data_IF_097599696212
#
_entry.id   IF_097599696212
#
_cell.length_a   1.000
_cell.length_b   1.000
_cell.length_c   1.000
_cell.angle_alpha   90.00
_cell.angle_beta   90.00
_cell.angle_gamma   90.00
#
_symmetry.space_group_name_H-M   'P 1'
#
loop_
_entity.id
_entity.type
_entity.pdbx_description
1 polymer ?
#
# COMPACT_ATOMS: atom_id res chain seq x y z
N UNK A 1 -90.74 51.63 13.20
CA UNK A 1 -90.08 50.75 12.45
C UNK A 1 -88.83 50.94 13.11
N UNK A 2 -88.02 50.00 13.60
CA UNK A 2 -86.52 50.22 14.15
C UNK A 2 -86.03 49.44 13.84
N UNK A 3 -84.96 49.78 12.62
CA UNK A 3 -84.04 48.71 12.19
C UNK A 3 -82.86 48.94 12.83
N UNK A 4 -82.27 47.19 13.88
CA UNK A 4 -81.14 47.25 14.18
C UNK A 4 -80.04 46.24 13.29
N UNK A 5 -78.99 47.49 13.21
CA UNK A 5 -77.64 46.90 12.71
C UNK A 5 -77.03 45.99 13.47
N UNK A 6 -76.77 44.72 13.00
CA UNK A 6 -75.33 43.92 13.93
C UNK A 6 -74.47 44.13 12.98
N UNK A 7 -73.75 44.82 14.01
CA UNK A 7 -71.93 44.63 13.65
C UNK A 7 -71.43 42.71 13.71
N UNK A 8 -70.96 42.74 12.57
CA UNK A 8 -70.10 41.16 12.95
C UNK A 8 -68.30 41.69 12.59
N UNK A 9 -67.96 41.17 13.98
CA UNK A 9 -66.62 41.35 14.07
C UNK A 9 -65.84 39.96 13.13
N UNK A 10 -65.20 40.26 12.38
CA UNK A 10 -64.38 38.42 11.69
C UNK A 10 -62.84 39.17 13.04
N UNK A 11 -62.33 38.12 13.42
CA UNK A 11 -61.23 37.62 13.88
C UNK A 11 -59.95 37.18 13.08
N UNK A 12 -59.46 37.93 12.56
CA UNK A 12 -58.41 37.04 11.20
C UNK A 12 -57.60 36.62 12.90
N UNK A 13 -57.48 35.31 12.68
CA UNK A 13 -56.11 34.42 13.19
C UNK A 13 -55.17 34.68 12.37
N UNK A 14 -53.95 35.35 12.80
CA UNK A 14 -52.59 35.07 12.07
C UNK A 14 -51.90 33.73 12.45
N UNK A 15 -51.85 32.81 11.99
CA UNK A 15 -51.04 31.59 12.14
C UNK A 15 -49.37 32.14 11.64
N UNK A 16 -48.45 31.82 12.65
CA UNK A 16 -47.25 32.07 11.90
C UNK A 16 -46.62 31.27 11.39
N UNK A 17 -45.99 30.71 10.45
CA UNK A 17 -45.04 29.91 10.19
C UNK A 17 -44.13 29.02 11.06
N UNK A 18 -44.24 28.27 11.94
CA UNK A 18 -42.84 27.48 12.57
C UNK A 18 -41.99 27.12 12.00
N UNK A 19 -41.23 27.71 11.39
CA UNK A 19 -39.85 27.24 10.75
C UNK A 19 -38.92 26.03 11.69
N UNK A 20 -39.55 25.08 11.37
CA UNK A 20 -38.10 23.88 11.54
C UNK A 20 -37.02 24.05 10.91
N UNK A 21 -36.25 24.27 11.78
CA UNK A 21 -34.46 24.49 11.05
C UNK A 21 -34.16 23.09 11.08
N UNK A 22 -34.28 22.29 9.74
CA UNK A 22 -34.00 21.58 10.15
C UNK A 22 -32.24 21.32 10.33
N UNK A 23 -31.34 20.93 11.07
CA UNK A 23 -30.31 20.58 11.10
C UNK A 23 -30.27 19.37 10.82
N UNK A 24 -29.21 20.01 9.52
CA UNK A 24 -28.54 18.94 8.83
C UNK A 24 -27.36 17.73 9.63
N UNK A 25 -27.44 16.89 10.24
CA UNK A 25 -26.89 15.93 10.64
C UNK A 25 -25.34 15.82 9.65
N UNK A 26 -24.10 16.51 10.26
CA UNK A 26 -23.39 15.93 9.52
C UNK A 26 -22.96 14.57 9.55
N UNK A 27 -22.55 13.85 8.60
CA UNK A 27 -22.22 12.38 8.20
C UNK A 27 -21.08 11.76 9.27
N UNK A 28 -21.46 11.52 10.57
CA UNK A 28 -20.92 10.98 11.29
C UNK A 28 -19.87 9.98 10.96
N UNK A 29 -18.28 10.18 11.06
CA UNK A 29 -17.46 9.47 9.95
C UNK A 29 -17.25 7.71 10.97
N UNK A 30 -17.30 6.71 10.64
CA UNK A 30 -17.36 5.72 11.24
C UNK A 30 -16.34 5.06 12.24
N UNK A 31 -16.76 5.45 12.95
CA UNK A 31 -15.80 5.31 14.27
C UNK A 31 -14.67 4.50 14.32
N UNK A 32 -13.61 4.39 14.09
CA UNK A 32 -12.18 4.08 13.52
C UNK A 32 -12.31 3.05 14.46
N UNK A 33 -12.01 1.85 14.27
CA UNK A 33 -11.74 0.50 15.25
C UNK A 33 -10.73 0.56 15.95
N UNK A 34 -10.49 0.67 17.34
CA UNK A 34 -8.92 0.96 18.01
C UNK A 34 -8.28 -0.45 18.09
N UNK A 35 -9.06 -1.80 17.90
CA UNK A 35 -7.95 -2.74 18.00
C UNK A 35 -7.76 -3.49 16.27
N UNK A 36 -6.36 -4.09 16.21
CA UNK A 36 -6.06 -4.44 14.91
C UNK A 36 -5.26 -5.25 15.29
N UNK A 37 -5.40 -6.45 13.97
CA UNK A 37 -4.50 -7.96 13.91
C UNK A 37 -3.12 -7.28 12.74
N UNK A 38 -2.19 -6.77 13.37
CA UNK A 38 -0.77 -6.31 12.47
C UNK A 38 -0.01 -7.67 12.03
N UNK A 39 -0.41 -8.09 10.83
CA UNK A 39 0.28 -9.45 10.15
C UNK A 39 1.62 -9.27 9.44
N UNK A 40 2.96 -9.86 10.23
CA UNK A 40 4.56 -9.41 9.76
C UNK A 40 4.75 -10.49 8.64
N UNK A 41 5.28 -10.17 7.59
CA UNK A 41 6.11 -11.16 6.70
C UNK A 41 7.72 -10.82 6.75
N UNK A 42 8.08 -12.51 6.83
CA UNK A 42 9.49 -11.79 6.81
C UNK A 42 10.46 -12.54 6.35
N UNK A 43 11.36 -12.10 5.73
CA UNK A 43 12.17 -13.56 5.14
C UNK A 43 12.72 -14.40 6.25
N UNK A 44 12.61 -15.91 5.64
CA UNK A 44 12.57 -17.32 6.18
C UNK A 44 14.26 -17.76 6.02
N UNK A 45 14.60 -17.82 4.64
CA UNK A 45 15.55 -18.10 4.20
C UNK A 45 17.03 -17.20 4.77
N UNK A 46 18.34 -18.31 5.60
CA UNK A 46 19.09 -18.04 6.17
C UNK A 46 18.71 -17.46 7.48
N UNK A 47 17.45 -17.52 7.94
CA UNK A 47 17.04 -16.23 9.42
C UNK A 47 16.75 -17.28 10.26
N UNK A 48 16.19 -16.64 11.48
CA UNK A 48 15.48 -17.54 12.25
C UNK A 48 13.98 -17.66 12.44
N UNK A 49 13.27 -16.77 11.13
CA UNK A 49 12.16 -16.68 11.13
C UNK A 49 11.47 -17.68 10.72
N UNK A 50 10.35 -18.28 11.18
CA UNK A 50 8.88 -19.49 10.47
C UNK A 50 8.26 -19.00 9.23
N UNK A 51 8.04 -17.18 9.27
CA UNK A 51 7.00 -17.35 8.34
C UNK A 51 6.50 -16.04 8.50
N UNK A 52 4.99 -16.02 8.77
CA UNK A 52 4.27 -14.72 9.16
C UNK A 52 4.12 -14.76 10.57
N UNK A 53 4.34 -13.46 11.06
CA UNK A 53 3.50 -13.24 12.67
C UNK A 53 2.44 -12.71 12.44
N UNK A 54 1.99 -12.69 13.66
CA UNK A 54 0.64 -11.52 14.10
C UNK A 54 0.94 -11.15 15.59
N UNK A 55 0.56 -9.67 15.42
CA UNK A 55 0.60 -8.98 16.78
C UNK A 55 -0.59 -8.24 16.99
N UNK A 56 -1.48 -7.98 18.10
CA UNK A 56 -2.52 -7.14 18.34
C UNK A 56 -1.62 -5.77 18.61
N UNK A 57 -2.48 -4.91 17.37
CA UNK A 57 -2.17 -3.28 17.93
C UNK A 57 -2.52 -2.84 18.19
N UNK A 58 -2.89 -1.92 19.25
CA UNK A 58 -3.90 -0.98 19.46
C UNK A 58 -3.67 0.63 19.17
N UNK A 59 -4.54 1.07 18.20
CA UNK A 59 -4.16 2.45 17.53
C UNK A 59 -4.54 3.60 18.61
N UNK A 60 -5.10 3.50 19.51
CA UNK A 60 -5.08 4.52 20.98
C UNK A 60 -3.65 4.97 21.45
N UNK A 61 -3.54 4.05 21.78
CA UNK A 61 -1.57 3.99 22.12
C UNK A 61 -0.54 3.81 21.35
N UNK A 62 -0.45 3.11 19.65
CA UNK A 62 0.53 2.30 19.30
C UNK A 62 1.18 1.38 19.61
N UNK A 63 0.41 0.45 20.76
CA UNK A 63 0.99 -0.57 21.43
C UNK A 63 0.97 -2.08 20.50
N UNK A 64 1.65 -2.87 20.26
CA UNK A 64 2.30 -4.16 19.50
C UNK A 64 2.54 -4.83 20.55
N UNK A 65 1.43 -6.06 21.28
CA UNK A 65 1.44 -7.16 22.10
C UNK A 65 1.15 -8.08 21.41
N UNK A 66 1.78 -9.46 22.23
CA UNK A 66 1.68 -10.79 21.75
C UNK A 66 1.89 -11.10 20.57
N UNK A 67 3.45 -11.60 20.27
CA UNK A 67 3.81 -12.24 19.36
C UNK A 67 3.45 -14.09 19.08
N UNK A 68 2.87 -14.09 17.89
CA UNK A 68 2.89 -15.52 17.59
C UNK A 68 2.85 -15.96 16.36
N UNK A 69 3.68 -16.83 16.18
CA UNK A 69 3.89 -17.49 14.51
C UNK A 69 2.00 -17.90 13.87
N UNK A 70 1.94 -17.08 13.13
CA UNK A 70 0.57 -17.48 12.47
C UNK A 70 0.47 -17.92 11.54
N UNK A 71 1.70 -18.19 11.08
CA UNK A 71 1.58 -19.19 9.62
C UNK A 71 3.07 -19.80 9.41
N UNK A 72 3.36 -20.99 9.49
CA UNK A 72 4.74 -21.24 8.60
C UNK A 72 5.05 -20.81 7.13
N UNK A 73 5.49 -20.47 6.79
CA UNK A 73 5.87 -19.99 4.80
C UNK A 73 7.45 -19.95 4.47
N UNK A 74 7.39 -19.81 3.49
CA UNK A 74 8.64 -19.58 3.22
C UNK A 74 8.90 -18.64 2.24
N UNK A 75 9.92 -17.43 3.15
CA UNK A 75 9.86 -15.93 2.08
C UNK A 75 8.94 -15.46 1.72
N UNK A 76 7.72 -15.28 2.85
CA UNK A 76 6.31 -14.48 2.50
C UNK A 76 6.78 -13.09 2.60
N UNK A 77 7.79 -12.70 1.81
CA UNK A 77 7.95 -11.39 1.93
C UNK A 77 7.09 -9.68 1.77
N UNK A 78 6.08 -10.23 0.83
CA UNK A 78 4.76 -9.44 0.83
C UNK A 78 3.55 -10.08 1.18
N UNK A 79 2.79 -9.26 1.61
CA UNK A 79 1.30 -9.82 2.23
C UNK A 79 -0.03 -8.19 1.97
N UNK A 80 -1.21 -9.26 1.54
CA UNK A 80 -2.02 -7.97 0.98
C UNK A 80 -3.67 -8.90 1.98
N UNK A 81 -4.11 -8.15 2.39
CA UNK A 81 -5.32 -8.37 2.93
C UNK A 81 -6.88 -8.51 2.56
N UNK A 82 -7.35 -9.48 2.52
CA UNK A 82 -8.69 -9.33 1.39
C UNK A 82 -9.42 -8.15 1.55
N UNK A 83 -10.50 -7.26 0.84
CA UNK A 83 -11.23 -5.97 1.33
C UNK A 83 -12.07 -6.67 2.26
N UNK A 84 -12.56 -7.73 2.77
CA UNK A 84 -13.73 -8.46 3.51
C UNK A 84 -12.93 -8.89 5.10
N UNK A 85 -11.73 -8.47 5.15
CA UNK A 85 -11.07 -9.06 6.15
C UNK A 85 -10.88 -10.55 6.59
N UNK A 86 -11.45 -10.98 5.44
CA UNK A 86 -11.38 -12.61 5.65
C UNK A 86 -10.43 -13.43 5.51
N UNK A 87 -9.41 -13.06 4.44
CA UNK A 87 -8.61 -14.06 3.58
C UNK A 87 -7.03 -12.82 3.75
N UNK A 88 -6.18 -13.26 3.70
CA UNK A 88 -4.83 -12.96 3.44
C UNK A 88 -4.26 -13.83 2.52
N UNK A 89 -3.23 -13.04 1.64
CA UNK A 89 -2.45 -13.41 0.42
C UNK A 89 -0.97 -12.83 0.97
N UNK A 90 -0.17 -14.12 0.46
CA UNK A 90 1.14 -14.42 0.84
C UNK A 90 2.02 -14.48 -0.62
N UNK A 91 2.94 -13.30 -1.14
CA UNK A 91 4.02 -14.21 -1.74
C UNK A 91 4.88 -14.94 -1.48
N UNK A 92 5.65 -16.35 -2.10
CA UNK A 92 6.36 -16.90 -1.75
C UNK A 92 7.43 -16.19 -2.48
N UNK A 93 8.47 -15.72 -1.84
CA UNK A 93 9.49 -15.04 -3.04
C UNK A 93 10.67 -16.11 -3.26
N UNK A 94 10.31 -17.20 -3.85
CA UNK A 94 11.39 -18.21 -4.10
C UNK A 94 11.51 -18.32 -6.02
N UNK A 95 12.48 -18.72 -6.28
CA UNK A 95 12.59 -19.01 -7.62
C UNK A 95 11.94 -20.50 -8.20
N UNK A 96 12.02 -21.61 -7.52
CA UNK A 96 11.05 -22.77 -7.84
C UNK A 96 10.15 -23.20 -6.68
N UNK A 97 9.30 -23.41 -7.07
CA UNK A 97 8.07 -24.06 -6.26
C UNK A 97 7.43 -24.97 -6.73
N UNK A 98 7.58 -26.64 -6.17
CA UNK A 98 7.29 -27.55 -6.62
C UNK A 98 7.88 -28.41 -7.72
N UNK A 99 9.56 -27.85 -7.41
CA UNK A 99 9.61 -28.30 -8.93
C UNK A 99 9.88 -27.57 -10.44
N UNK A 100 9.10 -26.28 -10.50
CA UNK A 100 8.81 -25.61 -11.04
C UNK A 100 9.72 -24.50 -11.12
N UNK A 101 9.32 -23.93 -12.35
CA UNK A 101 10.36 -21.91 -12.77
C UNK A 101 9.15 -20.78 -12.24
N UNK A 102 10.04 -20.76 -10.88
CA UNK A 102 8.66 -19.62 -9.93
C UNK A 102 8.91 -20.21 -9.03
N UNK A 103 7.64 -18.68 -8.44
CA UNK A 103 7.88 -19.00 -6.72
C UNK A 103 6.00 -18.82 -6.78
N UNK A 104 5.49 -18.60 -5.53
CA UNK A 104 4.28 -18.93 -5.56
C UNK A 104 3.32 -17.64 -4.90
N UNK A 105 1.81 -17.43 -4.76
CA UNK A 105 1.07 -17.26 -4.11
C UNK A 105 0.55 -18.01 -2.96
N UNK A 106 0.89 -17.89 -1.84
CA UNK A 106 -0.12 -18.72 -0.68
C UNK A 106 -1.21 -17.89 0.01
N UNK A 107 -2.68 -18.68 0.11
CA UNK A 107 -3.95 -18.04 0.19
C UNK A 107 -4.21 -18.31 1.91
N UNK A 108 -4.47 -17.79 2.77
CA UNK A 108 -4.87 -18.13 4.01
C UNK A 108 -6.44 -17.55 4.56
N UNK A 109 -6.87 -18.72 5.40
CA UNK A 109 -8.06 -18.08 6.05
C UNK A 109 -7.53 -16.83 7.29
N UNK A 110 -8.39 -16.35 7.83
CA UNK A 110 -7.95 -15.33 8.89
C UNK A 110 -8.87 -15.45 10.22
N UNK A 111 -7.98 -16.27 11.26
CA UNK A 111 -8.73 -15.98 12.55
C UNK A 111 -8.93 -15.24 13.14
N UNK A 112 -9.73 -13.94 13.28
CA UNK A 112 -9.71 -13.09 13.33
C UNK A 112 -9.98 -12.62 15.19
N UNK A 113 -10.25 -13.46 15.97
CA UNK A 113 -9.56 -13.72 17.23
C UNK A 113 -8.18 -14.04 17.88
N UNK A 114 -7.62 -15.21 17.12
CA UNK A 114 -6.31 -15.34 17.42
C UNK A 114 -5.55 -14.91 16.39
N UNK A 115 -6.08 -14.56 15.87
CA UNK A 115 -4.66 -14.22 14.28
C UNK A 115 -3.77 -15.46 13.64
N UNK A 116 -4.37 -16.49 14.19
CA UNK A 116 -3.98 -17.56 13.35
C UNK A 116 -4.25 -17.22 11.96
N UNK A 117 -3.63 -17.98 10.68
CA UNK A 117 -3.74 -17.94 9.43
C UNK A 117 -4.18 -19.73 9.43
N UNK A 118 -5.00 -20.26 8.45
CA UNK A 118 -5.41 -21.46 8.09
C UNK A 118 -4.76 -21.60 6.61
N UNK A 119 -3.87 -21.66 5.67
CA UNK A 119 -3.34 -22.15 4.34
C UNK A 119 -4.92 -22.67 3.63
N UNK A 120 -5.24 -21.92 2.83
CA UNK A 120 -6.32 -22.62 1.84
C UNK A 120 -5.58 -23.20 0.72
N UNK A 121 -4.99 -22.75 0.34
CA UNK A 121 -4.17 -23.49 -1.08
C UNK A 121 -2.54 -22.41 -1.52
N UNK A 122 -2.06 -22.82 -1.95
CA UNK A 122 -0.77 -22.31 -3.19
C UNK A 122 -1.23 -22.54 -4.38
N UNK A 123 -0.54 -21.09 -5.07
CA UNK A 123 -0.41 -21.17 -6.43
C UNK A 123 0.48 -21.05 -7.32
N UNK A 124 1.28 -21.44 -8.38
CA UNK A 124 2.37 -20.92 -8.71
C UNK A 124 2.40 -19.97 -9.61
N UNK A 125 3.52 -18.71 -9.42
CA UNK A 125 3.68 -17.41 -10.00
C UNK A 125 3.73 -17.31 -11.58
N UNK A 126 4.36 -18.62 -12.16
CA UNK A 126 4.05 -18.30 -13.54
C UNK A 126 5.92 -17.79 -13.71
N UNK A 127 6.71 -16.90 -13.02
CA UNK A 127 7.57 -16.22 -12.42
C UNK A 127 8.58 -16.27 -11.42
N UNK A 128 9.44 -16.28 -11.69
CA UNK A 128 10.48 -16.38 -10.57
C UNK A 128 10.56 -15.13 -9.55
N UNK A 129 10.88 -15.28 -8.25
CA UNK A 129 11.05 -14.27 -7.17
C UNK A 129 9.74 -13.16 -7.32
N UNK A 130 8.73 -13.69 -6.78
CA UNK A 130 7.45 -12.81 -6.81
C UNK A 130 7.71 -12.51 -5.16
N UNK A 131 8.00 -10.20 -5.46
CA UNK A 131 8.01 -9.76 -4.19
C UNK A 131 7.05 -8.92 -4.01
N UNK A 132 6.35 -9.04 -4.54
CA UNK A 132 4.62 -7.66 -4.34
C UNK A 132 3.95 -8.63 -4.79
N UNK A 133 2.18 -8.41 -4.33
CA UNK A 133 1.03 -8.10 -4.32
C UNK A 133 0.56 -7.36 -3.92
N UNK A 134 -0.91 -6.93 -5.18
CA UNK A 134 -1.91 -6.79 -4.09
C UNK A 134 -3.16 -6.89 -4.97
N UNK A 135 -4.70 -6.48 -4.40
CA UNK A 135 -5.64 -7.37 -4.38
C UNK A 135 -6.46 -6.17 -5.30
N UNK A 136 -7.14 -6.39 -6.86
CA UNK A 136 -8.08 -5.25 -7.38
C UNK A 136 -8.75 -4.54 -6.19
N UNK A 137 -9.50 -3.80 -6.96
CA UNK A 137 -10.50 -2.89 -6.14
C UNK A 137 -11.34 -3.99 -5.86
N UNK A 138 -11.76 -4.73 -6.59
CA UNK A 138 -13.11 -5.49 -6.05
C UNK A 138 -13.11 -6.80 -5.24
N UNK A 139 -11.93 -6.99 -5.12
CA UNK A 139 -11.35 -8.03 -4.29
C UNK A 139 -11.44 -9.46 -4.94
N UNK A 140 -11.69 -9.28 -6.36
CA UNK A 140 -11.44 -10.46 -6.95
C UNK A 140 -10.44 -11.43 -7.28
N UNK A 141 -9.51 -10.51 -7.50
CA UNK A 141 -7.95 -10.96 -7.82
C UNK A 141 -6.90 -10.23 -6.85
N UNK A 142 -6.11 -11.28 -6.94
CA UNK A 142 -4.61 -10.63 -7.04
C UNK A 142 -3.72 -10.38 -7.94
N UNK A 143 -2.92 -9.77 -8.01
CA UNK A 143 -2.31 -9.51 -8.64
C UNK A 143 -0.64 -9.57 -8.08
N UNK A 144 0.27 -10.21 -9.40
CA UNK A 144 1.54 -10.48 -8.66
C UNK A 144 2.66 -9.70 -9.62
N UNK A 145 3.67 -9.48 -9.07
CA UNK A 145 4.59 -8.98 -9.89
C UNK A 145 6.02 -9.92 -9.26
N UNK A 146 7.02 -10.41 -10.21
CA UNK A 146 8.07 -11.20 -10.12
C UNK A 146 9.39 -10.48 -10.56
N UNK A 147 10.12 -10.87 -9.62
CA UNK A 147 11.10 -9.59 -9.99
C UNK A 147 12.51 -10.13 -10.94
N UNK A 148 12.71 -11.60 -10.16
CA UNK A 148 13.49 -12.21 -10.77
C UNK A 148 13.35 -12.52 -12.05
N UNK A 149 12.06 -12.65 -12.44
CA UNK A 149 11.36 -13.33 -13.47
C UNK A 149 10.92 -12.66 -14.94
N UNK A 150 10.89 -11.49 -14.18
CA UNK A 150 10.32 -9.71 -14.66
C UNK A 150 9.07 -9.76 -15.23
N UNK A 151 7.84 -10.01 -14.75
CA UNK A 151 6.43 -10.17 -15.56
C UNK A 151 5.77 -9.98 -14.30
N UNK A 152 4.79 -9.68 -14.38
CA UNK A 152 3.17 -9.61 -14.09
C UNK A 152 2.13 -10.61 -14.26
N UNK A 153 1.37 -11.16 -12.81
CA UNK A 153 0.47 -12.14 -13.07
C UNK A 153 -1.04 -11.81 -12.37
N UNK A 154 -1.98 -12.21 -12.67
CA UNK A 154 -3.09 -12.30 -11.69
C UNK A 154 -3.97 -13.18 -11.93
N UNK A 155 -4.60 -13.49 -10.58
CA UNK A 155 -5.14 -14.83 -9.88
C UNK A 155 -6.30 -14.45 -9.77
N UNK A 156 -7.34 -15.27 -9.91
CA UNK A 156 -8.65 -14.86 -9.61
C UNK A 156 -9.03 -15.83 -7.87
N UNK A 157 -9.59 -14.74 -7.14
CA UNK A 157 -10.21 -15.10 -5.69
C UNK A 157 -11.62 -15.88 -5.79
N UNK A 158 -11.47 -16.94 -5.39
CA UNK A 158 -12.71 -17.92 -5.15
C UNK A 158 -13.71 -17.04 -3.91
N UNK A 159 -14.98 -17.53 -3.91
CA UNK A 159 -15.89 -16.85 -2.86
C UNK A 159 -15.05 -17.75 -1.00
N UNK A 160 -14.74 -18.92 -1.71
CA UNK A 160 -13.64 -19.04 -0.03
C UNK A 160 -12.41 -18.48 0.26
N UNK A 161 -12.05 -18.09 -0.49
CA UNK A 161 -10.66 -17.50 -0.54
C UNK A 161 -9.29 -18.04 -1.77
N UNK A 162 -9.57 -19.03 -1.80
CA UNK A 162 -8.65 -19.80 -2.16
C UNK A 162 -8.66 -19.42 -4.13
N UNK A 163 -7.10 -19.54 -3.98
CA UNK A 163 -6.96 -18.69 -5.31
C UNK A 163 -6.81 -20.01 -6.64
N UNK A 164 -7.65 -19.73 -8.08
CA UNK A 164 -7.66 -20.30 -8.94
C UNK A 164 -6.44 -20.00 -9.23
N UNK A 165 -6.08 -21.04 -10.95
CA UNK A 165 -5.24 -20.10 -12.03
C UNK A 165 -5.19 -19.36 -12.48
N UNK A 166 -3.78 -18.94 -12.74
CA UNK A 166 -3.10 -17.25 -13.39
C UNK A 166 -4.49 -17.30 -14.45
N UNK A 167 -5.18 -15.71 -14.14
CA UNK A 167 -5.78 -15.51 -15.72
C UNK A 167 -4.72 -14.65 -16.38
N UNK A 168 -4.37 -13.71 -16.06
CA UNK A 168 -3.29 -12.65 -17.10
C UNK A 168 -2.04 -13.42 -16.61
N UNK A 169 -1.34 -12.83 -17.89
CA UNK A 169 0.21 -12.84 -17.61
C UNK A 169 0.80 -12.02 -18.52
N UNK A 170 2.17 -11.12 -18.22
CA UNK A 170 2.65 -10.24 -19.10
C UNK A 170 4.50 -10.64 -18.83
N UNK A 171 4.80 -11.03 -19.66
CA UNK A 171 6.48 -10.90 -19.32
C UNK A 171 6.95 -9.39 -20.26
N UNK A 172 7.66 -9.02 -19.26
CA UNK A 172 7.86 -7.99 -19.41
C UNK A 172 9.28 -7.97 -20.27
N UNK A 173 10.46 -6.91 -21.43
CA UNK A 173 11.11 -7.24 -22.52
C UNK A 173 11.94 -5.55 -22.54
N UNK A 174 13.25 -5.79 -22.13
CA UNK A 174 13.92 -4.33 -22.03
C UNK A 174 15.26 -4.84 -21.39
N UNK A 175 15.64 -3.85 -21.54
CA UNK A 175 16.94 -3.21 -20.19
C UNK A 175 17.23 -2.13 -20.19
N UNK A 176 17.29 -1.26 -18.74
CA UNK A 176 18.16 -0.46 -18.23
C UNK A 176 19.26 -0.21 -18.62
N UNK A 177 20.47 1.18 -18.18
CA UNK A 177 21.50 1.38 -18.43
C UNK A 177 22.54 0.66 -17.06
N UNK A 178 22.35 0.03 -15.89
CA UNK A 178 22.66 -0.31 -15.62
C UNK A 178 22.97 -2.06 -15.81
N UNK A 179 24.01 -2.50 -15.96
CA UNK A 179 24.66 -3.77 -16.98
C UNK A 179 24.29 -4.95 -15.47
N UNK A 180 24.19 -4.45 -13.84
CA UNK A 180 24.14 -5.59 -12.91
C UNK A 180 23.34 -5.73 -12.51
N UNK A 181 21.95 -4.48 -12.32
CA UNK A 181 20.78 -4.71 -11.73
C UNK A 181 19.37 -4.18 -12.48
N UNK A 182 20.42 -3.55 -13.66
CA UNK A 182 19.30 -3.76 -15.38
C UNK A 182 19.44 -4.24 -16.54
N UNK A 183 19.83 -5.76 -16.13
CA UNK A 183 20.42 -6.26 -17.40
C UNK A 183 19.24 -6.60 -18.35
N UNK A 184 17.80 -7.25 -17.57
CA UNK A 184 16.66 -7.18 -17.80
C UNK A 184 15.93 -6.63 -17.09
N UNK A 185 14.47 -7.25 -17.53
CA UNK A 185 13.47 -6.44 -16.32
C UNK A 185 12.97 -7.07 -15.47
N UNK A 186 12.83 -6.61 -14.13
CA UNK A 186 12.35 -6.67 -12.47
C UNK A 186 11.41 -5.49 -12.11
N UNK A 187 10.16 -6.72 -12.52
CA UNK A 187 9.08 -6.04 -11.80
C UNK A 187 8.84 -6.06 -10.23
N UNK A 188 8.80 -5.20 -10.06
CA UNK A 188 8.60 -4.72 -8.73
C UNK A 188 7.51 -4.75 -7.79
N UNK A 189 6.87 -4.02 -8.24
CA UNK A 189 5.76 -3.60 -7.89
C UNK A 189 4.36 -3.96 -8.88
N UNK A 190 3.07 -4.52 -8.80
CA UNK A 190 1.86 -4.26 -9.28
C UNK A 190 0.86 -3.77 -8.32
N UNK A 191 -0.07 -2.81 -8.82
CA UNK A 191 -1.30 -2.53 -8.32
C UNK A 191 -2.57 -2.20 -9.35
N UNK A 192 -3.93 -1.70 -9.27
CA UNK A 192 -4.70 -0.95 -10.01
C UNK A 192 -4.66 0.48 -9.73
N UNK A 193 -5.13 1.19 -10.62
CA UNK A 193 -5.64 2.47 -10.91
C UNK A 193 -6.24 3.42 -9.48
N UNK A 194 -6.96 4.40 -9.12
CA UNK A 194 -8.09 4.25 -8.43
C UNK A 194 -9.11 3.72 -8.66
N UNK A 195 -9.74 3.77 -10.10
CA UNK A 195 -10.79 3.54 -10.61
C UNK A 195 -10.70 2.34 -11.40
N UNK A 196 -9.92 1.07 -11.00
CA UNK A 196 -9.74 -0.11 -11.25
C UNK A 196 -9.53 -0.27 -12.73
N UNK A 197 -9.77 0.18 -13.65
CA UNK A 197 -9.27 0.10 -15.32
C UNK A 197 -8.06 0.00 -15.60
N UNK A 198 -7.18 0.19 -15.13
CA UNK A 198 -5.84 0.50 -15.26
C UNK A 198 -5.05 -0.90 -14.32
N UNK A 199 -4.07 -1.77 -14.57
CA UNK A 199 -3.11 -2.15 -13.62
C UNK A 199 -1.58 -1.73 -13.96
N UNK A 200 -1.08 -1.04 -12.98
CA UNK A 200 0.49 -0.48 -13.02
C UNK A 200 1.37 -1.39 -12.73
N UNK A 201 2.54 -1.55 -13.60
CA UNK A 201 3.49 -2.38 -12.51
C UNK A 201 5.02 -1.58 -13.04
N UNK A 202 5.36 -1.54 -11.62
CA UNK A 202 6.75 -0.65 -10.95
C UNK A 202 7.90 -1.69 -11.92
N UNK A 203 8.38 -1.39 -13.13
CA UNK A 203 9.35 -2.28 -13.15
C UNK A 203 11.42 -1.33 -13.00
N UNK A 204 11.96 -2.08 -12.09
CA UNK A 204 13.16 -1.88 -11.81
C UNK A 204 14.34 -1.44 -13.15
N UNK A 205 14.39 -3.11 -13.70
CA UNK A 205 15.13 -3.15 -14.85
C UNK A 205 14.90 -2.14 -15.82
N UNK A 206 13.70 -1.74 -15.78
CA UNK A 206 13.41 -0.86 -17.64
C UNK A 206 13.02 0.95 -17.38
N UNK A 207 13.30 1.15 -16.25
CA UNK A 207 13.34 2.45 -15.80
C UNK A 207 11.89 2.66 -16.04
N UNK A 208 10.74 2.17 -16.10
CA UNK A 208 9.61 2.40 -16.14
C UNK A 208 8.36 1.96 -15.34
N UNK A 209 7.21 2.89 -14.97
CA UNK A 209 5.86 2.62 -14.40
C UNK A 209 5.14 1.74 -16.16
N UNK A 210 4.84 0.57 -16.34
CA UNK A 210 4.03 -0.14 -17.45
C UNK A 210 2.31 -0.07 -17.05
N UNK A 211 1.83 0.41 -17.63
CA UNK A 211 0.33 0.76 -17.45
C UNK A 211 -0.39 -0.35 -18.70
N UNK A 212 -1.12 -0.68 -17.81
CA UNK A 212 -1.96 -1.89 -18.78
C UNK A 212 -3.52 -1.78 -18.55
N UNK A 213 -4.32 -2.13 -19.61
CA UNK A 213 -6.12 -2.40 -19.45
C UNK A 213 -6.14 -3.52 -19.10
N UNK A 214 -6.95 -3.17 -17.46
CA UNK A 214 -7.17 -3.93 -16.93
C UNK A 214 -8.87 -4.24 -16.31
N UNK A 215 -9.45 -5.42 -17.15
CA UNK A 215 -10.51 -6.04 -17.18
C UNK A 215 -11.20 -6.64 -15.95
N UNK A 216 -11.26 -6.04 -14.81
CA UNK A 216 -11.47 -6.54 -13.56
C UNK A 216 -13.06 -8.08 -13.70
N UNK A 217 -13.42 -7.99 -14.23
CA UNK A 217 -14.28 -9.61 -14.77
C UNK A 217 -13.54 -10.49 -15.02
N UNK A 218 -12.38 -10.29 -15.93
CA UNK A 218 -11.15 -11.37 -16.36
C UNK A 218 -10.48 -11.70 -15.72
N UNK A 219 -10.12 -10.45 -14.61
CA UNK A 219 -8.48 -10.47 -14.42
C UNK A 219 -7.07 -10.41 -15.59
N UNK A 220 -7.87 -9.53 -16.52
CA UNK A 220 -6.71 -10.10 -18.17
C UNK A 220 -6.06 -8.66 -17.91
N UNK A 221 -4.51 -8.52 -18.72
CA UNK A 221 -4.23 -7.37 -18.97
C UNK A 221 -3.85 -6.79 -20.25
N UNK A 222 -4.10 -5.92 -20.56
CA UNK A 222 -4.33 -5.41 -21.92
C UNK A 222 -3.11 -4.34 -22.43
N UNK A 223 -2.19 -4.86 -23.07
CA UNK A 223 -1.33 -3.69 -23.46
C UNK A 223 -1.50 -2.31 -23.78
N UNK A 224 -1.40 -0.93 -23.77
CA UNK A 224 -1.51 -0.16 -24.15
C UNK A 224 -0.36 0.47 -24.72
N UNK A 225 -0.66 1.61 -26.36
CA UNK A 225 0.32 1.75 -26.77
C UNK A 225 1.75 2.95 -26.54
N UNK A 226 0.89 3.64 -25.74
CA UNK A 226 1.72 4.42 -25.00
C UNK A 226 1.37 4.36 -23.52
N UNK A 227 1.30 3.12 -22.86
CA UNK A 227 1.31 2.87 -21.20
C UNK A 227 2.56 2.76 -20.53
N UNK A 228 2.97 3.56 -20.52
CA UNK A 228 4.40 3.70 -19.35
C UNK A 228 4.37 5.03 -18.60
N UNK A 229 4.71 5.65 -17.64
CA UNK A 229 5.67 6.30 -17.12
C UNK A 229 7.07 6.06 -16.71
N UNK A 230 7.80 7.04 -17.79
CA UNK A 230 9.09 7.04 -17.19
C UNK A 230 10.08 7.74 -16.44
N UNK A 231 10.78 6.81 -15.47
CA UNK A 231 11.89 7.68 -14.52
C UNK A 231 12.97 7.76 -14.88
N UNK A 232 13.80 8.72 -14.01
CA UNK A 232 15.12 8.64 -15.08
C UNK A 232 16.15 7.98 -15.27
N UNK A 233 16.72 7.90 -16.10
CA UNK A 233 17.68 6.38 -16.61
C UNK A 233 18.60 5.77 -15.35
N UNK A 234 18.72 4.91 -14.69
CA UNK A 234 19.35 4.10 -14.09
C UNK A 234 18.67 4.13 -12.36
N UNK A 235 17.40 4.56 -12.46
CA UNK A 235 16.85 5.16 -10.82
C UNK A 235 16.28 3.99 -10.54
N UNK A 236 15.43 3.36 -11.70
CA UNK A 236 15.23 1.85 -10.54
C UNK A 236 13.65 1.73 -10.06
N UNK A 237 12.83 1.99 -10.72
CA UNK A 237 11.06 2.09 -10.40
C UNK A 237 10.74 0.82 -8.81
N UNK A 238 10.60 1.36 -7.99
CA UNK A 238 10.15 -0.06 -7.24
C UNK A 238 8.77 0.08 -6.74
N UNK A 239 8.36 1.39 -6.08
CA UNK A 239 6.87 1.32 -5.62
C UNK A 239 6.43 2.42 -5.99
N UNK A 240 5.08 2.26 -5.71
CA UNK A 240 4.09 3.17 -6.61
C UNK A 240 2.76 3.71 -5.01
N UNK A 241 2.75 5.10 -5.23
CA UNK A 241 1.33 5.17 -4.35
C UNK A 241 0.69 6.21 -5.37
N UNK A 242 -0.65 6.36 -4.81
CA UNK A 242 -1.39 7.43 -5.09
C UNK A 242 -2.09 8.43 -4.01
N UNK A 243 -1.83 9.30 -4.61
CA UNK A 243 -2.87 10.39 -3.69
C UNK A 243 -3.84 10.06 -3.15
N UNK A 244 -4.94 10.01 -2.19
CA UNK A 244 -6.39 9.76 -1.67
C UNK A 244 -7.24 10.33 -3.00
N UNK A 245 -7.06 11.37 -3.56
CA UNK A 245 -7.69 12.23 -4.73
C UNK A 245 -7.34 11.91 -6.42
N UNK A 246 -6.69 10.57 -6.06
CA UNK A 246 -6.42 9.65 -7.19
C UNK A 246 -6.27 10.55 -8.53
N UNK A 247 -5.33 11.42 -8.42
CA UNK A 247 -4.82 12.81 -9.04
C UNK A 247 -3.66 12.80 -9.92
N UNK A 248 -2.40 12.46 -8.63
CA UNK A 248 -1.51 12.47 -8.36
C UNK A 248 -1.17 11.21 -7.86
N UNK A 249 0.19 10.83 -8.77
CA UNK A 249 0.89 9.09 -8.54
C UNK A 249 2.35 9.92 -8.09
N UNK A 250 2.78 8.78 -6.75
CA UNK A 250 4.27 8.99 -6.41
C UNK A 250 5.12 7.58 -6.55
N UNK A 251 6.29 7.76 -7.60
CA UNK A 251 7.06 6.98 -7.88
C UNK A 251 7.81 6.40 -7.03
N UNK A 252 8.17 5.71 -6.67
CA UNK A 252 9.58 5.90 -5.38
C UNK A 252 10.70 4.80 -6.57
N UNK A 253 11.80 5.68 -6.58
CA UNK A 253 12.86 4.88 -7.36
C UNK A 253 13.82 4.00 -6.29
N UNK A 254 14.34 3.03 -6.43
CA UNK A 254 14.94 1.90 -5.13
C UNK A 254 16.26 2.58 -5.75
N UNK A 255 17.26 3.13 -6.76
CA UNK A 255 18.90 2.96 -6.84
C UNK A 255 19.41 4.23 -7.34
N UNK A 256 18.88 5.71 -7.08
CA UNK A 256 19.18 6.97 -7.14
C UNK A 256 18.26 7.20 -5.65
N UNK A 257 17.63 6.79 -4.70
CA UNK A 257 16.22 7.28 -3.93
C UNK A 257 16.09 8.39 -4.10
N UNK A 258 14.84 8.47 -5.31
CA UNK A 258 14.69 8.95 -5.74
C UNK A 258 12.67 9.25 -5.47
N UNK A 259 11.95 10.13 -5.39
CA UNK A 259 10.71 10.06 -5.71
C UNK A 259 10.32 10.90 -6.63
N UNK A 260 9.34 10.29 -7.88
CA UNK A 260 9.33 11.49 -9.27
C UNK A 260 7.47 11.35 -9.02
N UNK A 261 7.03 12.39 -9.03
CA UNK A 261 5.71 12.87 -9.31
C UNK A 261 5.05 12.80 -10.41
N UNK A 262 3.92 12.31 -10.90
CA UNK A 262 3.21 12.19 -11.47
C UNK A 262 1.81 13.12 -11.59
N UNK A 263 1.42 13.86 -12.49
CA UNK A 263 -0.23 13.58 -12.56
C UNK A 263 -0.72 12.40 -13.34
N UNK A 264 -1.93 12.53 -12.78
CA UNK A 264 -2.42 10.59 -13.25
C UNK A 264 -4.08 11.19 -14.29
N UNK A 265 -4.09 11.25 -15.65
CA UNK A 265 -5.34 11.13 -15.86
C UNK A 265 -5.97 9.86 -16.18
N UNK A 266 -6.95 9.81 -15.02
CA UNK A 266 -7.77 8.74 -14.95
C UNK A 266 -8.33 8.16 -16.51
N UNK A 267 -8.70 9.13 -17.17
CA UNK A 267 -9.45 8.37 -18.70
C UNK A 267 -8.67 7.72 -19.36
N UNK A 268 -7.48 7.88 -19.56
CA UNK A 268 -6.40 7.00 -20.39
C UNK A 268 -5.37 6.67 -19.81
N UNK A 269 -5.32 6.34 -18.33
CA UNK A 269 -3.96 5.88 -17.71
C UNK A 269 -2.92 6.35 -18.05
N UNK A 270 -3.04 7.85 -18.42
CA UNK A 270 -1.44 8.48 -19.54
C UNK A 270 -0.86 9.07 -17.69
N UNK A 271 0.61 8.85 -17.80
CA UNK A 271 1.32 9.88 -16.86
C UNK A 271 2.28 11.13 -17.19
N UNK A 272 1.87 11.95 -16.40
CA UNK A 272 3.22 13.35 -17.08
C UNK A 272 3.75 14.06 -15.62
N UNK A 273 5.14 13.41 -15.70
CA UNK A 273 5.78 14.34 -14.69
C UNK A 273 5.93 15.37 -14.46
N UNK A 274 6.07 15.67 -12.85
CA UNK A 274 5.77 17.29 -12.11
C UNK A 274 7.16 17.59 -11.80
N UNK A 275 7.78 16.27 -11.00
CA UNK A 275 9.15 17.03 -10.21
C UNK A 275 9.28 15.47 -9.75
N UNK A 276 11.03 15.51 -9.48
CA UNK A 276 11.80 14.56 -8.97
C UNK A 276 12.52 15.24 -7.51
N UNK A 277 12.14 14.22 -6.54
CA UNK A 277 13.29 14.68 -5.08
C UNK A 277 13.91 13.77 -4.84
N UNK A 278 14.89 13.93 -4.12
CA UNK A 278 15.77 13.05 -3.35
C UNK A 278 14.72 12.57 -1.69
N UNK A 279 15.06 11.29 -1.46
CA UNK A 279 14.78 10.89 -0.21
C UNK A 279 16.06 10.81 0.75
N UNK A 280 17.04 11.15 0.12
CA UNK A 280 18.16 11.25 1.30
C UNK A 280 18.41 12.90 1.35
N UNK A 281 19.41 13.25 2.60
CA UNK A 281 20.03 14.67 2.96
C UNK A 281 20.89 14.80 1.68
N UNK A 282 21.23 16.06 1.26
CA UNK A 282 22.13 16.48 -0.02
C UNK A 282 23.77 15.75 0.16
N UNK A 283 23.82 15.73 1.43
CA UNK A 283 25.51 15.63 1.89
C UNK A 283 25.98 14.19 2.01
N UNK A 284 24.36 13.28 2.12
CA UNK A 284 24.51 11.87 2.28
C UNK A 284 25.41 11.18 0.82
N UNK A 285 26.59 11.00 0.91
CA UNK A 285 27.76 9.76 0.27
C UNK A 285 27.39 7.97 0.08
N UNK A 286 26.72 7.56 1.01
CA UNK A 286 26.62 6.20 1.10
C UNK A 286 25.31 5.95 0.20
N UNK A 287 25.49 4.49 0.22
CA UNK A 287 24.42 3.31 -0.65
C UNK A 287 23.18 4.14 -0.65
N UNK A 288 22.86 4.22 -1.89
CA UNK A 288 21.16 4.77 -2.38
C UNK A 288 20.46 3.37 -2.60
N UNK A 289 19.85 3.37 -1.92
CA UNK A 289 18.28 2.12 -1.64
C UNK A 289 17.10 2.08 -0.93
N UNK A 290 16.85 3.27 -1.61
CA UNK A 290 15.46 3.31 -1.08
C UNK A 290 13.96 2.02 -1.63
N UNK A 291 13.06 2.05 -0.58
CA UNK A 291 12.61 0.84 -0.16
C UNK A 291 10.89 0.66 -0.04
N UNK A 292 9.83 1.64 0.83
CA UNK A 292 8.75 1.90 0.80
C UNK A 292 8.10 3.01 0.84
N UNK A 293 6.92 3.47 0.39
CA UNK A 293 6.28 4.51 0.13
C UNK A 293 5.12 4.38 0.14
N UNK A 294 4.93 5.56 1.17
CA UNK A 294 3.02 5.61 1.69
C UNK A 294 2.94 7.06 1.59
N UNK A 295 1.47 7.47 1.37
CA UNK A 295 0.91 8.68 0.99
C UNK A 295 -0.11 8.78 2.66
N UNK A 296 -0.11 9.69 3.63
CA UNK A 296 -1.00 9.50 4.77
C UNK A 296 -2.55 9.64 4.57
N UNK A 297 -3.05 9.13 5.04
CA UNK A 297 -4.88 8.91 4.57
C UNK A 297 -4.95 10.50 4.56
N UNK A 298 -4.68 11.26 4.95
CA UNK A 298 -5.26 12.96 5.07
C UNK A 298 -4.70 13.49 3.69
N UNK A 299 -3.73 12.57 3.09
CA UNK A 299 -3.59 13.26 1.51
C UNK A 299 -2.42 14.33 1.85
N UNK A 300 -1.78 14.79 2.81
CA UNK A 300 -0.88 15.65 2.95
C UNK A 300 0.58 15.60 3.41
N UNK A 301 0.54 14.06 3.65
CA UNK A 301 2.03 13.85 3.87
C UNK A 301 2.03 12.62 2.83
N UNK A 302 3.75 12.32 2.41
CA UNK A 302 4.20 11.41 2.13
C UNK A 302 5.04 10.78 2.77
N UNK A 303 5.98 9.39 2.76
CA UNK A 303 6.73 9.08 3.47
C UNK A 303 7.77 8.28 2.69
N UNK A 304 8.68 8.00 2.86
CA UNK A 304 9.92 7.05 1.85
C UNK A 304 10.57 5.86 2.67
N UNK A 305 10.79 5.21 2.85
CA UNK A 305 11.81 4.58 3.73
C UNK A 305 13.29 4.40 2.51
N UNK A 306 14.57 4.83 3.60
CA UNK A 306 15.64 4.41 2.50
C UNK A 306 16.71 3.65 3.57
N UNK A 307 16.76 2.36 2.83
CA UNK A 307 17.86 1.10 3.29
C UNK A 307 19.43 1.40 3.79
N UNK A 308 19.81 2.27 2.98
CA UNK A 308 21.24 3.06 2.87
C UNK A 308 21.84 4.06 3.85
N UNK A 309 20.75 4.43 3.85
CA UNK A 309 20.60 5.67 5.01
C UNK A 309 19.64 5.31 6.92
N UNK A 310 18.92 4.32 6.70
CA UNK A 310 18.50 3.57 7.89
C UNK A 310 16.95 4.79 8.05
N UNK A 311 16.61 5.14 7.44
CA UNK A 311 15.56 6.12 7.43
C UNK A 311 14.19 6.00 6.55
N UNK A 312 13.46 6.86 7.51
CA UNK A 312 12.42 7.15 6.55
C UNK A 312 11.92 9.47 6.52
N UNK A 313 12.45 9.23 5.22
CA UNK A 313 11.88 10.61 4.30
C UNK A 313 10.64 11.41 5.18
N UNK A 314 10.33 12.43 5.10
CA UNK A 314 9.12 13.02 5.58
C UNK A 314 8.94 14.29 4.81
N UNK A 315 7.80 13.79 3.73
CA UNK A 315 7.22 15.27 2.88
C UNK A 315 6.10 15.58 2.85
N UNK A 316 5.82 17.06 2.83
CA UNK A 316 4.52 17.69 2.49
C UNK A 316 4.27 17.47 1.30
N UNK A 317 2.77 17.26 1.04
CA UNK A 317 2.07 17.29 -0.15
C UNK A 317 1.50 18.64 -0.44
N UNK A 318 1.51 19.21 -1.87
CA UNK A 318 0.97 20.42 -2.46
C UNK A 318 -0.50 19.52 -2.86
N UNK A 319 -1.79 19.63 -2.17
CA UNK A 319 -2.88 19.20 -2.06
C UNK A 319 -3.32 19.41 -4.02
N UNK A 320 -2.70 20.85 -4.31
CA UNK A 320 -3.63 21.21 -5.65
C UNK A 320 -2.35 20.92 -7.22
N UNK A 321 -1.27 20.88 -6.23
CA UNK A 321 -0.04 20.45 -7.44
C UNK A 321 0.49 19.34 -7.38
N UNK A 322 0.27 18.16 -6.21
CA UNK A 322 1.07 16.93 -6.23
C UNK A 322 2.48 16.97 -5.53
N UNK A 323 3.17 18.60 -5.85
CA UNK A 323 4.06 18.19 -5.43
C UNK A 323 4.66 18.47 -4.52
N UNK A 324 5.82 17.99 -3.84
CA UNK A 324 6.29 17.36 -2.58
C UNK A 324 7.49 18.53 -1.78
N UNK A 325 7.39 19.00 -0.80
CA UNK A 325 8.21 19.18 -0.15
C UNK A 325 8.99 18.87 0.84
N UNK A 326 10.32 18.42 0.94
CA UNK A 326 11.07 17.53 2.27
C UNK A 326 10.85 18.77 3.56
N UNK A 327 10.94 17.62 4.44
CA UNK A 327 10.32 18.15 5.85
C UNK A 327 11.28 17.72 6.47
N UNK A 328 12.66 16.42 6.16
CA UNK A 328 13.32 16.16 6.69
C UNK A 328 13.31 14.50 6.70
N UNK A 329 14.64 13.97 7.15
CA UNK A 329 14.73 12.51 7.63
C UNK A 329 14.68 12.35 9.12
N UNK A 330 14.23 10.88 9.35
CA UNK A 330 14.21 10.62 10.66
C UNK A 330 14.71 9.05 10.64
N UNK A 331 15.80 8.62 11.47
CA UNK A 331 16.06 7.21 11.35
C UNK A 331 15.14 6.58 12.27
N UNK A 332 15.30 5.20 11.85
CA UNK A 332 14.50 4.46 12.03
C UNK A 332 14.06 3.32 13.57
N UNK A 333 15.94 3.68 13.89
CA UNK A 333 16.02 3.06 15.26
C UNK A 333 16.13 1.28 14.75
N UNK A 334 17.05 0.90 14.05
CA UNK A 334 17.12 -0.11 13.30
C UNK A 334 18.01 0.13 11.88
N UNK A 335 18.17 -1.06 11.51
CA UNK A 335 18.92 -0.87 10.16
C UNK A 335 18.36 -1.69 8.75
N UNK A 336 17.86 -1.07 7.13
CA UNK A 336 17.75 -2.08 6.73
C UNK A 336 16.08 -1.85 6.52
N UNK A 337 15.18 -0.43 6.74
CA UNK A 337 13.97 -0.07 7.05
C UNK A 337 13.15 -0.59 5.76
N UNK A 338 13.20 -1.81 5.41
CA UNK A 338 12.93 -2.40 4.00
C UNK A 338 11.23 -2.18 3.28
N UNK A 339 10.25 -1.84 4.82
CA UNK A 339 9.50 -1.77 4.66
C UNK A 339 8.58 -0.61 5.80
N UNK A 340 7.36 -0.10 5.61
CA UNK A 340 6.88 0.56 6.61
C UNK A 340 5.12 0.28 6.41
N UNK A 341 4.53 0.45 7.65
CA UNK A 341 3.04 0.64 7.40
C UNK A 341 2.76 2.10 8.41
N UNK A 342 2.13 2.68 7.91
CA UNK A 342 0.87 3.25 8.29
C UNK A 342 -0.55 2.92 8.93
N UNK A 343 -0.53 3.02 10.21
CA UNK A 343 -1.73 2.17 10.78
C UNK A 343 -3.40 2.57 9.88
N UNK A 344 -4.20 2.01 10.07
CA UNK A 344 -5.46 2.24 9.31
C UNK A 344 -5.91 4.09 9.75
N UNK A 345 -5.55 4.16 11.15
CA UNK A 345 -6.56 5.40 11.38
C UNK A 345 -5.09 6.63 11.15
N UNK A 346 -3.92 6.50 10.79
CA UNK A 346 -3.09 6.90 10.40
C UNK A 346 -2.22 7.96 11.46
N UNK A 347 -2.10 7.59 12.88
CA UNK A 347 -1.61 8.08 13.85
C UNK A 347 -0.49 7.49 14.16
N UNK A 348 -0.37 6.35 13.96
CA UNK A 348 1.29 5.98 13.74
C UNK A 348 2.00 5.15 12.74
N UNK A 349 3.18 5.48 12.45
CA UNK A 349 4.30 4.48 11.61
C UNK A 349 4.70 3.03 12.03
N UNK A 350 4.92 1.98 11.72
CA UNK A 350 5.62 0.87 12.15
C UNK A 350 6.63 0.42 11.50
N UNK A 351 7.86 1.30 11.42
CA UNK A 351 8.97 1.14 10.68
C UNK A 351 9.96 -0.78 10.73
N UNK A 352 9.64 -1.71 9.73
CA UNK A 352 10.22 -2.84 9.74
C UNK A 352 11.89 -2.57 9.51
N UNK A 353 13.03 -2.98 10.09
CA UNK A 353 14.23 -2.85 9.96
C UNK A 353 14.53 -4.27 9.97
N UNK A 354 14.92 -4.67 8.92
CA UNK A 354 14.80 -5.92 8.21
C UNK A 354 16.21 -6.82 8.97
N UNK A 355 17.39 -5.80 9.47
CA UNK A 355 18.57 -6.38 8.84
C UNK A 355 19.40 -6.63 11.03
N UNK A 356 18.38 -5.16 11.32
CA UNK A 356 18.21 -5.70 13.42
C UNK A 356 17.41 -6.10 13.78
N UNK A 357 15.99 -6.98 12.78
CA UNK A 357 15.64 -7.95 13.56
C UNK A 357 14.37 -7.13 14.20
N UNK A 358 13.86 -5.71 14.42
CA UNK A 358 13.04 -4.98 14.97
C UNK A 358 11.92 -3.94 14.07
N UNK A 359 11.00 -3.90 15.22
CA UNK A 359 9.77 -3.04 14.46
C UNK A 359 9.78 -1.58 15.37
N UNK A 360 9.89 -0.99 14.42
CA UNK A 360 9.81 0.68 15.71
C UNK A 360 8.68 1.61 15.60
N UNK A 361 7.76 1.63 16.17
CA UNK A 361 6.65 2.47 16.55
C UNK A 361 7.18 4.29 16.81
N UNK A 362 6.66 4.45 15.55
CA UNK A 362 6.50 6.44 15.42
C UNK A 362 5.12 6.57 15.42
N UNK A 363 4.55 7.72 16.82
CA UNK A 363 3.29 8.43 16.37
C UNK A 363 3.68 9.79 15.37
N UNK A 364 2.79 9.98 14.60
CA UNK A 364 2.45 10.83 13.55
C UNK A 364 1.79 11.90 14.13
N UNK A 365 2.78 12.96 13.72
CA UNK A 365 2.16 14.46 14.06
C UNK A 365 0.76 14.55 13.11
N UNK A 366 0.02 14.96 13.04
CA UNK A 366 -1.01 15.17 12.47
C UNK A 366 -1.05 16.33 11.68
N UNK A 367 -0.39 17.40 12.32
CA UNK A 367 -0.21 18.85 12.39
C UNK A 367 0.70 19.36 11.08
N UNK A 368 2.20 18.35 11.73
CA UNK A 368 3.46 19.01 10.48
C UNK A 368 3.73 17.26 10.11
N UNK A 369 3.01 16.35 9.97
CA UNK A 369 3.18 14.46 9.79
C UNK A 369 4.67 13.98 10.44
N UNK A 370 5.19 15.04 11.02
CA UNK A 370 6.51 14.56 11.37
C UNK A 370 6.39 12.98 12.42
N UNK A 371 7.28 12.56 12.45
CA UNK A 371 7.46 11.03 13.53
C UNK A 371 8.15 11.22 14.24
N UNK A 372 7.33 11.30 15.37
CA UNK A 372 8.16 11.27 16.90
C UNK A 372 7.91 9.57 18.00
N UNK A 373 9.22 9.40 17.78
CA UNK A 373 9.46 7.90 18.69
C UNK A 373 8.74 7.64 19.57
N UNK A 374 8.02 6.59 20.08
CA UNK A 374 6.82 6.36 21.00
C UNK A 374 8.01 5.40 21.82
N UNK A 375 9.11 4.80 21.61
CA UNK A 375 9.99 3.99 22.55
C UNK A 375 9.36 3.05 22.38
N UNK A 376 8.66 2.34 21.80
CA UNK A 376 8.68 1.21 21.11
C UNK A 376 9.23 0.53 20.47
N UNK A 377 9.60 -1.00 20.45
CA UNK A 377 10.39 -1.47 19.81
C UNK A 377 9.82 -3.31 19.99
N UNK A 378 10.43 -3.70 19.22
CA UNK A 378 9.33 -4.96 19.09
C UNK A 378 10.62 -5.58 18.37
N UNK A 379 11.38 -7.30 18.69
CA UNK A 379 11.89 -8.29 17.65
C UNK A 379 10.99 -8.89 16.92
N UNK A 380 11.11 -8.94 16.11
CA UNK A 380 10.84 -9.45 14.35
C UNK A 380 11.56 -10.15 13.76
N UNK A 381 11.94 -11.35 13.55
CA UNK A 381 13.19 -11.86 12.63
C UNK A 381 12.82 -11.67 11.23
N UNK A 382 13.66 -10.74 10.49
CA UNK A 382 13.85 -10.18 9.40
C UNK A 382 12.57 -9.58 8.53
N UNK A 383 11.71 -8.89 9.20
CA UNK A 383 10.82 -8.14 9.07
C UNK A 383 10.90 -7.89 7.96
N UNK A 384 9.82 -7.18 7.03
CA UNK A 384 9.84 -6.44 5.79
C UNK A 384 8.73 -6.61 5.03
N UNK A 385 7.76 -6.57 5.79
CA UNK A 385 5.91 -6.33 5.34
C UNK A 385 4.91 -6.07 6.32
N UNK A 386 4.54 -5.00 6.98
CA UNK A 386 3.21 -5.19 7.58
C UNK A 386 2.00 -4.87 6.97
N UNK A 387 0.88 -5.80 7.38
CA UNK A 387 -0.78 -5.25 6.95
C UNK A 387 -1.40 -5.64 8.24
N UNK A 388 -2.46 -4.23 8.11
CA UNK A 388 -3.54 -4.63 9.57
C UNK A 388 -4.70 -5.02 9.28
N UNK A 389 -5.84 -5.84 9.81
CA UNK A 389 -6.82 -6.35 9.75
C UNK A 389 -7.88 -6.03 10.87
N UNK A 390 -9.04 -5.27 10.96
CA UNK A 390 -10.05 -4.26 12.32
C UNK A 390 -10.11 -5.99 12.91
N UNK A 391 -10.32 -6.05 14.15
CA UNK A 391 -10.35 -6.79 15.00
C UNK A 391 -12.08 -6.62 15.17
N UNK A 392 -13.11 -7.92 15.06
CA UNK A 392 -14.57 -7.69 15.05
C UNK A 392 -15.18 -6.75 16.82
#
# INVERSE_FOLDING_TARGET
MKITRRLFVWLILFSAPLLFKSQAQTPEKPATKSQYIAYVGTYTSKTTSKGIYAYRFNAENGQLSSIVVAAESVDPSFLAVHPNGKYLYAVNEIGNFNGGTGGAVSAFAIDAKTGALKLLNQVPTRGAGPCHLSLDKTGNYVLVANYDGGSIASFPVHDDGTLGTAAGFVQHSGSGPDKERQEGPHAHWIGTSPDNRFALAADLGLDQVLVYGFDPSKGLFTPLLSGFAKVKPGAGPRHVVFNPNGKFAYVLSEMDSSVTVFSYQAKTGAFTSLQTISTLPKDFSGPKQAAEIAVHPSGKFLYASSRGHDSIAVFAINEKKGTLTSLGQVLTGGKTPRHFAIDPTGAYLLAENQDSNNIVVFHIDAATGNLIPTGQTVEVPSPVCITFVAVP
#
